data_IF_468923749766
#
_entry.id   IF_468923749766
#
_cell.length_a   1.000
_cell.length_b   1.000
_cell.length_c   1.000
_cell.angle_alpha   90.00
_cell.angle_beta   90.00
_cell.angle_gamma   90.00
#
_symmetry.space_group_name_H-M   'P 1'
#
loop_
_entity.id
_entity.type
_entity.pdbx_description
1 polymer ?
#
# COMPACT_ATOMS: atom_id res chain seq x y z
N UNK A 1 -27.49 -23.71 -7.52
CA UNK A 1 -26.26 -23.87 -7.66
C UNK A 1 -25.60 -22.82 -7.29
N UNK A 2 -24.74 -22.81 -6.76
CA UNK A 2 -23.23 -22.11 -6.13
C UNK A 2 -21.90 -22.46 -5.87
N UNK A 3 -21.18 -21.73 -5.86
CA UNK A 3 -19.62 -22.20 -6.15
C UNK A 3 -19.13 -21.34 -4.73
N UNK A 4 -18.18 -21.76 -3.77
CA UNK A 4 -17.00 -21.08 -3.01
C UNK A 4 -15.85 -21.81 -2.43
N UNK A 5 -15.50 -20.99 -1.47
CA UNK A 5 -14.36 -21.75 -1.25
C UNK A 5 -14.79 -21.78 0.58
N UNK A 6 -14.24 -23.28 1.56
CA UNK A 6 -14.97 -23.58 2.52
C UNK A 6 -13.37 -23.54 3.11
N UNK A 7 -12.97 -22.97 3.94
CA UNK A 7 -12.15 -23.43 4.95
C UNK A 7 -12.36 -24.10 6.30
N UNK A 8 -11.78 -25.66 6.10
CA UNK A 8 -11.83 -26.40 7.04
C UNK A 8 -11.10 -26.53 8.32
N UNK A 9 -11.38 -25.65 9.47
CA UNK A 9 -10.86 -26.19 10.58
C UNK A 9 -9.92 -27.82 10.78
N UNK A 10 -8.92 -27.68 10.67
CA UNK A 10 -8.05 -29.08 11.41
C UNK A 10 -7.62 -28.81 13.14
N UNK A 11 -7.75 -29.76 13.60
CA UNK A 11 -7.42 -29.37 15.33
C UNK A 11 -5.88 -29.43 15.44
N UNK A 12 -4.89 -30.32 15.11
CA UNK A 12 -3.59 -29.66 15.31
C UNK A 12 -2.83 -29.20 14.22
N UNK A 13 -3.28 -29.28 12.97
CA UNK A 13 -2.87 -28.90 11.84
C UNK A 13 -3.14 -27.74 10.77
N UNK A 14 -2.69 -27.30 9.95
CA UNK A 14 -3.16 -25.75 8.60
C UNK A 14 -4.37 -26.36 8.40
N UNK A 15 -5.55 -25.37 8.49
CA UNK A 15 -6.61 -25.64 7.96
C UNK A 15 -6.85 -26.34 6.05
N UNK A 16 -7.99 -27.03 6.00
CA UNK A 16 -8.18 -27.58 4.84
C UNK A 16 -9.12 -26.72 4.15
N UNK A 17 -8.42 -25.97 2.90
CA UNK A 17 -9.17 -25.23 1.94
C UNK A 17 -9.31 -26.13 0.77
N UNK A 18 -10.73 -25.72 0.68
CA UNK A 18 -11.42 -26.83 -0.75
C UNK A 18 -12.53 -26.01 -1.45
N UNK A 19 -12.46 -26.01 -2.87
CA UNK A 19 -13.54 -24.87 -3.72
C UNK A 19 -14.39 -26.09 -4.09
N UNK A 20 -15.63 -25.62 -3.61
CA UNK A 20 -17.04 -26.63 -3.55
C UNK A 20 -18.12 -26.28 -4.07
N UNK A 21 -18.77 -27.13 -4.71
CA UNK A 21 -19.69 -27.11 -5.64
C UNK A 21 -21.05 -27.76 -4.72
N UNK A 22 -22.29 -26.46 -4.52
CA UNK A 22 -23.02 -26.57 -3.84
C UNK A 22 -24.52 -26.76 -4.03
N UNK A 23 -25.36 -27.64 -4.27
CA UNK A 23 -27.21 -27.48 -5.01
C UNK A 23 -27.97 -28.02 -4.00
N UNK A 24 -28.88 -27.59 -4.50
CA UNK A 24 -30.62 -28.67 -3.80
C UNK A 24 -30.55 -29.53 -4.79
N UNK A 25 -31.11 -30.69 -4.23
CA UNK A 25 -31.45 -32.16 -5.11
C UNK A 25 -32.31 -32.77 -3.90
N UNK A 26 -34.03 -33.05 -4.41
CA UNK A 26 -34.89 -33.27 -3.52
C UNK A 26 -35.29 -32.55 -2.16
N UNK A 27 -35.19 -31.29 -1.93
CA UNK A 27 -35.21 -30.88 -1.30
C UNK A 27 -34.25 -30.94 0.07
N UNK A 28 -32.68 -31.54 -0.16
CA UNK A 28 -31.60 -31.62 0.62
C UNK A 28 -30.55 -30.81 -0.03
N UNK A 29 -30.16 -29.84 0.96
CA UNK A 29 -28.43 -29.27 0.30
C UNK A 29 -27.08 -30.21 -0.03
N UNK A 30 -26.89 -30.55 -1.03
CA UNK A 30 -25.91 -31.41 -1.10
C UNK A 30 -24.70 -30.51 -1.70
N UNK A 31 -23.50 -30.62 -1.37
CA UNK A 31 -21.77 -30.70 -1.65
C UNK A 31 -21.14 -31.10 -2.25
N UNK A 32 -20.33 -30.57 -3.31
CA UNK A 32 -19.29 -31.97 -4.15
C UNK A 32 -18.50 -30.62 -3.74
N UNK A 33 -17.28 -31.49 -3.42
CA UNK A 33 -15.37 -30.66 -3.91
C UNK A 33 -15.09 -31.20 -4.53
N UNK A 34 -14.27 -29.47 -5.11
CA UNK A 34 -13.80 -29.86 -6.82
C UNK A 34 -12.36 -29.57 -6.71
N UNK A 35 -11.87 -28.87 -5.89
CA UNK A 35 -10.14 -28.98 -5.65
C UNK A 35 -10.50 -28.76 -4.26
N UNK A 36 -8.65 -28.99 -3.88
CA UNK A 36 -8.37 -28.99 -2.36
C UNK A 36 -7.06 -27.71 -2.57
N UNK A 37 -7.20 -26.48 -2.58
CA UNK A 37 -6.43 -25.71 -2.48
C UNK A 37 -5.00 -25.57 -1.20
N UNK A 38 -5.44 -26.06 0.04
CA UNK A 38 -4.54 -26.70 1.15
C UNK A 38 -2.83 -26.43 0.37
N UNK A 39 -2.32 -26.92 -0.35
CA UNK A 39 -1.07 -26.37 -0.81
C UNK A 39 -0.94 -25.32 -1.17
N UNK A 40 -1.82 -24.41 -1.49
CA UNK A 40 -1.04 -23.12 -2.18
C UNK A 40 -0.59 -22.59 -1.10
N UNK A 41 0.36 -21.07 -1.18
CA UNK A 41 0.65 -19.84 -0.89
C UNK A 41 -0.60 -19.43 -0.46
N UNK A 42 -0.71 -18.57 1.02
CA UNK A 42 -1.80 -18.20 1.51
C UNK A 42 -2.08 -17.12 0.68
N UNK A 43 -0.96 -16.29 -0.02
CA UNK A 43 -1.37 -14.86 -0.74
C UNK A 43 -2.22 -15.73 -2.12
N UNK A 44 -2.41 -16.85 -2.44
CA UNK A 44 -2.61 -16.80 -3.75
C UNK A 44 -4.16 -17.50 -3.29
N UNK A 45 -4.29 -17.84 -2.25
CA UNK A 45 -5.26 -18.31 -1.40
C UNK A 45 -6.48 -17.48 -1.56
N UNK A 46 -6.04 -16.23 -0.68
CA UNK A 46 -7.28 -15.05 -0.96
C UNK A 46 -6.96 -14.38 -2.20
N UNK A 47 -6.22 -14.09 -2.82
CA UNK A 47 -6.44 -14.18 -4.47
C UNK A 47 -7.93 -14.64 -4.52
N UNK A 48 -7.34 -16.29 -5.03
CA UNK A 48 -9.01 -16.72 -5.08
C UNK A 48 -10.10 -16.45 -4.50
N UNK A 49 -9.82 -16.21 -3.21
CA UNK A 49 -11.00 -15.75 -2.33
C UNK A 49 -11.67 -14.54 -2.54
N UNK A 50 -10.70 -13.75 -2.83
CA UNK A 50 -11.16 -12.16 -3.54
C UNK A 50 -11.90 -12.73 -4.56
N UNK A 51 -11.47 -13.08 -5.59
CA UNK A 51 -12.11 -13.62 -6.81
C UNK A 51 -13.75 -14.19 -6.73
N UNK A 52 -14.00 -15.13 -5.91
CA UNK A 52 -15.10 -15.95 -5.43
C UNK A 52 -15.98 -14.66 -4.72
N UNK A 53 -15.90 -14.07 -4.00
CA UNK A 53 -16.54 -12.63 -3.82
C UNK A 53 -16.24 -11.31 -4.35
N UNK A 54 -16.46 -11.82 -5.81
CA UNK A 54 -17.07 -10.75 -7.00
C UNK A 54 -15.69 -9.45 -7.13
N UNK A 55 -14.65 -9.79 -6.65
CA UNK A 55 -13.29 -8.93 -7.25
C UNK A 55 -12.99 -9.07 -8.35
N UNK A 56 -11.84 -8.60 -8.83
CA UNK A 56 -11.33 -8.80 -10.13
C UNK A 56 -9.54 -8.91 -10.21
N UNK A 57 -9.18 -9.64 -10.62
CA UNK A 57 -7.66 -9.94 -10.79
C UNK A 57 -7.42 -8.81 -11.24
N UNK A 58 -6.27 -8.14 -11.18
CA UNK A 58 -5.23 -7.34 -11.41
C UNK A 58 -3.83 -7.77 -11.48
N UNK A 59 -3.62 -7.91 -12.94
CA UNK A 59 -2.43 -8.51 -13.11
C UNK A 59 -1.18 -7.76 -12.75
N UNK A 60 -1.20 -5.71 -12.83
CA UNK A 60 -0.06 -5.03 -12.51
C UNK A 60 -0.65 -3.78 -11.77
N UNK A 61 -0.36 -3.60 -10.57
CA UNK A 61 -0.66 -2.08 -9.96
C UNK A 61 -1.18 -1.12 -10.83
N UNK A 62 0.05 -0.73 -11.92
CA UNK A 62 -0.08 0.47 -12.77
C UNK A 62 -1.56 0.33 -13.47
N UNK A 63 -2.20 -0.94 -13.72
CA UNK A 63 -3.48 -1.42 -14.77
C UNK A 63 -4.47 -0.48 -13.88
N UNK A 64 -4.41 -0.38 -12.82
CA UNK A 64 -5.76 0.43 -11.95
C UNK A 64 -5.33 1.66 -11.46
N UNK A 65 -3.86 1.67 -10.92
CA UNK A 65 -3.47 2.86 -10.38
C UNK A 65 -2.72 4.18 -11.00
N UNK A 66 -2.60 5.01 -11.33
CA UNK A 66 -1.84 5.88 -11.73
C UNK A 66 -1.12 6.89 -10.87
N UNK A 67 0.51 7.22 -10.85
CA UNK A 67 1.01 7.45 -10.07
C UNK A 67 0.27 9.39 -10.57
N UNK A 68 0.01 9.66 -9.42
CA UNK A 68 -0.61 11.26 -9.61
C UNK A 68 0.55 12.49 -9.54
N UNK A 69 1.30 12.07 -8.69
CA UNK A 69 2.71 13.20 -8.11
C UNK A 69 3.66 12.51 -8.00
N UNK A 70 4.88 12.60 -8.16
CA UNK A 70 5.95 11.64 -7.60
C UNK A 70 6.81 12.60 -6.67
N UNK A 71 6.78 13.12 -5.06
CA UNK A 71 7.37 13.83 -4.20
C UNK A 71 8.82 13.85 -4.27
N UNK A 72 9.49 15.20 -4.55
CA UNK A 72 11.10 15.21 -4.95
C UNK A 72 11.66 15.12 -3.22
N UNK A 73 11.90 14.15 -2.74
CA UNK A 73 12.36 13.44 -1.82
C UNK A 73 14.15 13.19 -1.55
N UNK A 74 14.17 12.67 -2.93
CA UNK A 74 15.87 12.74 -2.92
C UNK A 74 16.60 14.40 -3.08
N UNK A 75 15.58 15.30 -4.11
CA UNK A 75 16.05 16.47 -4.00
C UNK A 75 16.10 17.42 -2.50
N UNK A 76 15.03 17.22 -1.75
CA UNK A 76 14.89 17.65 -0.54
C UNK A 76 16.01 16.91 0.42
N UNK A 77 16.15 15.91 0.47
CA UNK A 77 17.72 15.20 1.51
C UNK A 77 18.80 15.74 0.54
N UNK A 78 19.21 16.00 -0.66
CA UNK A 78 20.67 16.20 -1.16
C UNK A 78 20.62 17.95 -0.46
N UNK A 79 19.95 18.52 -1.01
CA UNK A 79 19.38 20.27 -0.20
C UNK A 79 19.91 20.33 0.89
N UNK A 80 19.23 19.48 1.62
CA UNK A 80 19.20 19.99 3.41
C UNK A 80 20.69 19.21 3.79
N UNK A 81 20.76 17.98 3.52
CA UNK A 81 22.24 17.44 3.57
C UNK A 81 23.05 18.69 3.10
N UNK A 82 23.62 19.23 2.36
CA UNK A 82 23.67 20.70 2.12
C UNK A 82 24.27 21.32 2.80
N UNK A 83 22.96 21.77 2.80
CA UNK A 83 22.83 22.80 3.93
C UNK A 83 23.62 22.97 5.62
N UNK A 84 23.54 21.74 5.98
CA UNK A 84 23.81 21.15 7.38
C UNK A 84 25.49 20.85 7.17
N UNK A 85 26.07 20.77 5.95
CA UNK A 85 26.91 20.59 5.87
C UNK A 85 28.16 21.56 5.35
N UNK A 86 27.86 22.48 5.06
CA UNK A 86 28.29 24.19 5.01
C UNK A 86 27.60 24.69 6.29
N UNK A 87 27.30 24.64 7.24
CA UNK A 87 26.64 25.19 8.80
C UNK A 87 25.25 25.75 8.96
N UNK A 88 24.99 26.09 7.41
CA UNK A 88 24.08 27.25 7.28
C UNK A 88 22.82 27.22 8.50
N UNK A 89 22.51 25.30 8.62
CA UNK A 89 21.34 25.64 9.64
C UNK A 89 21.80 26.12 11.36
N UNK A 90 23.23 26.15 11.74
CA UNK A 90 23.87 26.71 12.30
C UNK A 90 23.93 28.12 12.90
N UNK A 91 23.83 28.26 11.55
CA UNK A 91 24.04 30.27 11.14
C UNK A 91 23.00 30.78 11.32
N UNK A 92 21.43 30.12 11.25
CA UNK A 92 20.56 30.64 11.15
C UNK A 92 19.57 30.92 12.52
N UNK A 93 20.22 29.51 13.32
CA UNK A 93 19.67 29.57 14.46
C UNK A 93 20.41 28.47 15.42
N UNK A 94 21.15 28.48 16.59
CA UNK A 94 22.19 27.64 17.43
C UNK A 94 21.57 26.53 18.26
N UNK A 95 19.90 27.02 18.33
CA UNK A 95 19.15 26.04 19.17
C UNK A 95 17.91 25.33 18.14
N UNK A 96 17.85 23.92 18.19
CA UNK A 96 16.49 23.20 17.57
C UNK A 96 15.24 24.33 18.03
N UNK A 97 14.60 24.44 16.99
CA UNK A 97 13.40 24.91 17.19
C UNK A 97 12.23 25.45 15.59
N UNK A 98 11.10 25.28 15.98
CA UNK A 98 9.80 25.69 15.37
C UNK A 98 10.34 26.21 13.76
N UNK A 99 10.72 27.60 14.57
CA UNK A 99 11.01 28.44 13.29
C UNK A 99 12.20 28.80 12.85
N UNK A 100 13.81 27.78 13.46
CA UNK A 100 14.44 27.61 12.19
C UNK A 100 14.26 26.73 11.61
N UNK A 101 13.59 25.73 11.44
CA UNK A 101 13.51 24.23 10.95
C UNK A 101 12.47 24.84 9.40
N UNK A 102 10.97 25.97 10.14
CA UNK A 102 10.41 26.51 8.77
C UNK A 102 11.16 27.47 8.15
N UNK A 103 12.39 28.04 8.36
CA UNK A 103 13.16 28.83 7.71
C UNK A 103 13.97 27.84 7.16
N UNK A 104 14.52 27.15 7.40
CA UNK A 104 15.29 25.74 6.63
C UNK A 104 14.53 25.16 5.46
N UNK A 105 13.08 24.98 5.91
CA UNK A 105 12.48 24.20 4.94
C UNK A 105 11.97 25.11 4.06
N UNK A 106 11.88 26.79 4.07
CA UNK A 106 10.92 27.50 3.13
C UNK A 106 12.98 27.33 2.42
N UNK A 107 13.72 27.49 2.57
CA UNK A 107 15.24 27.40 1.48
C UNK A 107 15.11 26.34 0.99
N UNK A 108 15.17 25.08 1.51
CA UNK A 108 14.67 23.93 1.29
C UNK A 108 14.25 23.97 -0.51
N UNK A 109 12.87 24.12 0.25
CA UNK A 109 11.54 24.54 -1.14
C UNK A 109 12.12 25.33 -2.10
N UNK A 110 12.70 26.49 -2.20
CA UNK A 110 13.19 27.42 -2.94
C UNK A 110 14.21 26.91 -4.07
N UNK A 111 14.94 26.10 -3.29
CA UNK A 111 15.82 25.51 -4.15
C UNK A 111 15.57 24.19 -4.60
N UNK A 112 14.19 23.28 -4.26
CA UNK A 112 13.87 22.25 -5.16
C UNK A 112 12.73 22.74 -6.20
N UNK A 113 12.48 23.78 -5.64
CA UNK A 113 10.95 24.38 -6.73
C UNK A 113 10.84 25.30 -6.37
N UNK A 114 11.18 26.49 -7.24
CA UNK A 114 11.67 27.67 -7.15
C UNK A 114 10.34 28.52 -7.35
N UNK A 115 9.31 28.99 -6.63
CA UNK A 115 8.05 29.38 -5.92
C UNK A 115 8.11 30.44 -5.29
N UNK A 116 6.88 31.22 -5.20
CA UNK A 116 6.85 32.31 -4.05
C UNK A 116 6.28 31.66 -2.42
N UNK A 117 6.54 32.05 -1.76
CA UNK A 117 6.27 31.58 -0.16
C UNK A 117 4.95 31.55 -0.24
N UNK A 118 4.11 31.95 -0.79
CA UNK A 118 2.53 31.80 -1.07
C UNK A 118 2.61 30.53 -1.36
N UNK A 119 3.12 30.43 -2.63
CA UNK A 119 2.75 29.16 -3.73
C UNK A 119 3.42 27.96 -3.23
N UNK A 120 4.46 28.10 -2.34
CA UNK A 120 5.44 26.68 -1.61
C UNK A 120 4.45 26.48 -0.42
N UNK A 121 3.37 27.51 0.06
CA UNK A 121 2.79 26.44 1.16
C UNK A 121 1.44 26.60 0.89
N UNK A 122 1.19 26.74 -0.15
CA UNK A 122 0.08 25.72 -0.99
C UNK A 122 0.26 24.49 -1.93
N UNK A 123 1.52 24.28 -1.82
CA UNK A 123 1.65 23.04 -2.68
C UNK A 123 2.42 21.85 -1.77
N UNK A 124 2.43 21.94 -0.45
CA UNK A 124 2.43 21.05 0.22
C UNK A 124 1.15 20.62 0.75
#
# INVERSE_FOLDING_TARGET
MSFHLETIPNRNSRPTILIRKAWREDGRLRKKTLANLTQLPPHIVDGIRGLFEGGVAIARPEDVFAIRRSLPHGHVAAVLGTLRRIGMVRVLHRVPGRMRDLAVAAVVARVVDPASKLATARAL
#
